data_IF_309331469543
#
_entry.id   IF_309331469543
#
_cell.length_a   1.000
_cell.length_b   1.000
_cell.length_c   1.000
_cell.angle_alpha   90.00
_cell.angle_beta   90.00
_cell.angle_gamma   90.00
#
_symmetry.space_group_name_H-M   'P 1'
#
loop_
_entity.id
_entity.type
_entity.pdbx_description
1 polymer ?
#
# COMPACT_ATOMS: atom_id res chain seq x y z
N UNK A 1 21.42 -26.08 13.70
CA UNK A 1 20.71 -26.80 12.86
C UNK A 1 19.79 -27.55 13.64
N UNK A 2 18.55 -27.13 13.78
CA UNK A 2 17.47 -27.82 14.76
C UNK A 2 16.75 -27.22 15.60
N UNK A 3 16.38 -26.19 15.44
CA UNK A 3 14.99 -25.24 16.22
C UNK A 3 13.63 -24.69 15.13
N UNK A 4 13.94 -25.34 13.73
CA UNK A 4 12.98 -25.28 12.73
C UNK A 4 11.89 -27.02 12.94
N UNK A 5 11.92 -27.07 14.51
CA UNK A 5 10.74 -28.22 14.66
C UNK A 5 9.08 -28.46 13.83
N UNK A 6 9.05 -28.83 12.71
CA UNK A 6 7.68 -28.84 12.17
C UNK A 6 6.90 -28.28 13.06
N UNK A 7 6.14 -27.17 12.60
CA UNK A 7 4.84 -26.68 12.50
C UNK A 7 3.88 -26.91 11.58
N UNK A 8 3.53 -28.11 12.52
CA UNK A 8 2.09 -29.19 11.38
C UNK A 8 0.75 -27.89 11.86
N UNK A 9 0.01 -27.15 10.74
CA UNK A 9 -0.52 -26.47 11.33
C UNK A 9 -1.84 -27.78 12.04
N UNK A 10 -2.37 -26.90 13.35
CA UNK A 10 -2.82 -28.23 14.14
C UNK A 10 -4.38 -27.81 14.01
N UNK A 11 -5.14 -28.31 12.62
CA UNK A 11 -6.48 -28.37 12.67
C UNK A 11 -6.72 -28.95 13.71
N UNK A 12 -7.21 -29.00 15.39
CA UNK A 12 -7.79 -30.02 16.09
C UNK A 12 -9.29 -28.75 16.00
N UNK A 13 -9.81 -29.01 14.82
CA UNK A 13 -11.23 -28.85 15.67
C UNK A 13 -12.39 -29.78 16.57
N UNK A 14 -12.09 -29.45 17.83
CA UNK A 14 -13.40 -30.35 18.44
C UNK A 14 -14.41 -29.33 18.92
N UNK A 15 -15.74 -29.65 18.88
CA UNK A 15 -16.94 -29.56 19.83
C UNK A 15 -16.75 -28.50 20.71
N UNK A 16 -15.73 -28.60 21.12
CA UNK A 16 -15.76 -27.94 22.68
C UNK A 16 -13.96 -27.24 22.94
N UNK A 17 -13.54 -26.64 21.31
CA UNK A 17 -12.42 -26.10 21.57
C UNK A 17 -12.72 -24.85 22.55
N UNK A 18 -11.79 -23.92 22.94
CA UNK A 18 -11.77 -22.57 23.92
C UNK A 18 -11.20 -21.24 23.08
N UNK A 19 -11.06 -22.38 21.69
CA UNK A 19 -10.13 -20.97 20.71
C UNK A 19 -11.43 -20.18 20.35
N UNK A 20 -11.04 -19.51 20.10
CA UNK A 20 -12.11 -18.30 19.10
C UNK A 20 -13.54 -17.82 20.08
N UNK A 21 -13.43 -17.71 21.57
CA UNK A 21 -14.49 -18.09 22.48
C UNK A 21 -14.94 -16.49 22.73
N UNK A 22 -15.71 -15.42 22.13
CA UNK A 22 -16.21 -14.44 22.44
C UNK A 22 -16.57 -14.15 24.07
N UNK A 23 -16.27 -13.84 25.21
CA UNK A 23 -16.96 -13.21 26.33
C UNK A 23 -17.77 -11.93 26.08
N UNK A 24 -19.01 -12.44 26.20
CA UNK A 24 -19.97 -11.04 26.33
C UNK A 24 -21.14 -10.62 27.80
N UNK A 25 -21.54 -9.52 27.96
CA UNK A 25 -22.15 -9.56 28.83
C UNK A 25 -23.92 -10.20 28.94
N UNK A 26 -23.91 -10.99 29.78
CA UNK A 26 -25.09 -11.16 29.77
C UNK A 26 -26.77 -10.70 28.95
N UNK A 27 -26.50 -9.69 29.79
CA UNK A 27 -27.61 -8.46 29.74
C UNK A 27 -27.24 -8.02 28.07
N UNK A 28 -26.41 -7.73 27.47
CA UNK A 28 -26.54 -7.27 26.30
C UNK A 28 -26.87 -8.42 25.15
N UNK A 29 -26.52 -9.52 25.36
CA UNK A 29 -26.80 -10.48 24.29
C UNK A 29 -28.07 -10.53 24.30
N UNK A 30 -28.67 -10.43 25.91
CA UNK A 30 -30.33 -10.57 26.18
C UNK A 30 -30.95 -10.01 25.40
N UNK A 31 -30.73 -8.39 24.76
CA UNK A 31 -31.30 -7.46 24.13
C UNK A 31 -31.41 -7.65 22.72
N UNK A 32 -30.00 -8.27 22.48
CA UNK A 32 -30.09 -8.82 20.70
C UNK A 32 -30.47 -10.02 20.11
N UNK A 33 -30.50 -10.94 21.12
CA UNK A 33 -31.15 -12.62 20.89
C UNK A 33 -32.18 -12.99 21.79
N UNK A 34 -33.31 -13.64 21.53
CA UNK A 34 -34.20 -14.09 22.75
C UNK A 34 -33.84 -15.74 22.64
N UNK A 35 -33.32 -16.26 23.59
CA UNK A 35 -32.48 -17.08 23.87
C UNK A 35 -33.33 -18.09 23.87
N UNK A 36 -34.06 -19.54 22.69
CA UNK A 36 -34.46 -20.85 23.35
C UNK A 36 -34.00 -21.50 24.14
N UNK A 37 -34.68 -22.39 25.03
CA UNK A 37 -34.03 -22.84 26.12
C UNK A 37 -32.70 -23.52 26.19
N UNK A 38 -32.78 -24.26 24.78
CA UNK A 38 -31.76 -25.19 24.82
C UNK A 38 -29.92 -24.38 25.17
N UNK A 39 -30.41 -22.37 24.45
CA UNK A 39 -29.21 -21.69 24.46
C UNK A 39 -29.07 -21.31 26.50
N UNK A 40 -30.14 -21.33 26.52
CA UNK A 40 -30.12 -20.07 28.09
C UNK A 40 -28.83 -20.29 28.86
N UNK A 41 -28.07 -21.44 28.23
CA UNK A 41 -26.65 -21.44 29.89
C UNK A 41 -26.16 -20.49 29.25
N UNK A 42 -25.84 -19.99 28.15
CA UNK A 42 -25.07 -18.56 27.64
C UNK A 42 -25.58 -17.48 29.12
N UNK A 43 -26.65 -17.14 29.75
CA UNK A 43 -26.57 -16.07 30.24
C UNK A 43 -25.92 -16.40 31.49
N UNK A 44 -25.22 -17.74 31.91
CA UNK A 44 -24.64 -17.96 33.32
C UNK A 44 -23.34 -18.11 32.75
N UNK A 45 -22.87 -18.66 31.37
CA UNK A 45 -21.62 -18.48 30.71
C UNK A 45 -20.70 -17.37 30.69
N UNK A 46 -21.67 -16.44 30.10
CA UNK A 46 -21.37 -15.02 29.71
C UNK A 46 -20.11 -15.40 28.40
N UNK A 47 -19.97 -16.79 28.08
CA UNK A 47 -19.16 -16.89 26.87
C UNK A 47 -19.69 -18.06 26.01
N UNK A 48 -19.70 -17.91 24.56
CA UNK A 48 -19.70 -18.77 23.70
C UNK A 48 -18.10 -18.42 22.23
N UNK A 49 -17.59 -20.00 21.59
CA UNK A 49 -17.38 -19.81 20.41
C UNK A 49 -18.26 -19.26 19.59
N UNK A 50 -17.62 -18.33 18.84
CA UNK A 50 -18.01 -17.72 17.73
C UNK A 50 -18.95 -18.45 16.71
N UNK A 51 -18.79 -19.60 16.11
CA UNK A 51 -19.47 -21.00 15.91
C UNK A 51 -20.48 -21.16 16.54
N UNK A 52 -20.39 -21.46 18.13
CA UNK A 52 -21.59 -21.32 18.65
C UNK A 52 -22.74 -20.25 18.63
N UNK A 53 -22.11 -19.20 18.51
CA UNK A 53 -23.16 -17.68 18.80
C UNK A 53 -23.67 -17.89 17.24
N UNK A 54 -22.86 -18.02 16.19
CA UNK A 54 -23.46 -18.50 14.66
C UNK A 54 -24.91 -19.39 14.90
N UNK A 55 -24.56 -20.37 15.42
CA UNK A 55 -25.80 -21.27 15.77
C UNK A 55 -26.94 -20.96 16.28
N UNK A 56 -26.52 -20.16 17.42
CA UNK A 56 -27.47 -19.27 18.12
C UNK A 56 -28.19 -18.27 17.60
N UNK A 57 -27.73 -17.60 16.62
CA UNK A 57 -27.91 -16.58 16.10
C UNK A 57 -29.29 -16.83 14.99
N UNK A 58 -29.00 -18.39 14.12
CA UNK A 58 -29.48 -18.99 12.77
C UNK A 58 -30.93 -19.90 13.57
N UNK A 59 -31.05 -20.40 14.96
CA UNK A 59 -32.13 -20.65 15.55
C UNK A 59 -33.12 -19.98 16.66
N UNK A 60 -32.19 -18.77 16.92
CA UNK A 60 -32.77 -17.52 17.86
C UNK A 60 -33.52 -17.05 17.27
N UNK A 61 -34.58 -15.68 17.48
CA UNK A 61 -34.95 -14.37 16.93
C UNK A 61 -33.51 -13.25 17.34
N UNK A 62 -33.15 -13.06 16.41
CA UNK A 62 -31.69 -12.44 16.67
C UNK A 62 -31.98 -10.97 15.86
N UNK A 63 -31.17 -9.53 16.49
CA UNK A 63 -31.55 -8.59 15.54
C UNK A 63 -30.35 -8.90 14.44
N UNK A 64 -29.99 -7.69 13.32
CA UNK A 64 -29.12 -8.05 12.34
C UNK A 64 -27.84 -7.39 13.13
N UNK A 65 -27.50 -7.22 13.95
CA UNK A 65 -26.23 -6.18 13.92
C UNK A 65 -25.44 -7.17 15.18
N UNK A 66 -26.30 -8.56 15.84
CA UNK A 66 -25.64 -9.61 16.13
C UNK A 66 -25.04 -10.99 15.39
N UNK A 67 -26.17 -10.58 14.22
CA UNK A 67 -25.86 -11.57 12.78
C UNK A 67 -24.79 -11.44 12.07
N UNK A 68 -24.75 -10.02 11.46
CA UNK A 68 -23.20 -9.52 11.01
C UNK A 68 -22.05 -9.81 11.80
N UNK A 69 -22.42 -9.71 13.47
CA UNK A 69 -20.77 -10.01 13.95
C UNK A 69 -20.71 -11.37 13.86
N UNK A 70 -21.79 -12.23 14.22
CA UNK A 70 -21.44 -14.03 14.08
C UNK A 70 -20.66 -14.34 13.30
N UNK A 71 -21.22 -13.61 11.88
CA UNK A 71 -20.78 -14.26 10.34
C UNK A 71 -19.91 -13.33 9.90
N UNK A 72 -19.69 -11.66 10.51
CA UNK A 72 -18.64 -11.22 10.15
C UNK A 72 -17.29 -12.11 10.04
N UNK A 73 -16.21 -11.47 9.84
CA UNK A 73 -14.63 -12.15 9.44
C UNK A 73 -13.94 -11.52 10.80
N UNK A 74 -14.25 -10.55 11.56
CA UNK A 74 -13.42 -9.59 12.50
C UNK A 74 -13.73 -10.15 13.67
N UNK A 75 -12.13 -10.09 14.73
CA UNK A 75 -12.49 -10.29 16.08
C UNK A 75 -12.49 -9.55 16.79
N UNK A 76 -12.92 -9.51 18.07
CA UNK A 76 -12.98 -8.09 18.87
C UNK A 76 -12.40 -9.25 20.08
N UNK A 77 -11.22 -8.68 20.82
CA UNK A 77 -10.57 -8.38 22.15
C UNK A 77 -11.18 -7.73 23.06
N UNK A 78 -10.95 -8.15 24.43
CA UNK A 78 -11.40 -7.33 25.51
C UNK A 78 -10.28 -6.30 26.08
N UNK A 79 -10.14 -4.87 25.74
CA UNK A 79 -9.50 -3.83 26.38
C UNK A 79 -9.16 -4.36 27.50
N UNK A 80 -7.60 -4.83 27.72
CA UNK A 80 -7.74 -4.88 29.39
C UNK A 80 -7.44 -4.22 30.05
N UNK A 81 -6.45 -2.87 29.63
CA UNK A 81 -6.66 -1.81 30.78
C UNK A 81 -6.16 -0.81 29.34
N UNK A 82 -6.17 0.75 29.74
CA UNK A 82 -5.73 1.70 29.10
C UNK A 82 -5.12 2.82 30.04
N UNK A 83 -3.56 2.85 29.87
CA UNK A 83 -2.84 3.72 30.83
C UNK A 83 -2.48 4.95 29.94
N UNK A 84 -2.27 6.07 30.66
CA UNK A 84 -1.13 7.00 30.22
C UNK A 84 -0.08 6.90 30.35
N UNK A 85 1.07 6.63 29.69
CA UNK A 85 2.63 6.30 29.94
C UNK A 85 2.96 7.59 29.35
N UNK A 86 3.88 8.58 30.46
CA UNK A 86 4.78 9.71 30.70
C UNK A 86 6.30 9.12 30.63
N UNK A 87 6.57 9.05 29.45
CA UNK A 87 8.55 8.41 29.21
C UNK A 87 8.88 9.84 29.92
N UNK A 88 10.18 9.58 30.84
CA UNK A 88 10.95 10.87 30.62
C UNK A 88 12.35 10.85 29.30
N UNK A 89 12.03 10.02 29.12
CA UNK A 89 13.30 9.31 27.75
C UNK A 89 11.93 9.26 26.73
N UNK A 90 13.10 9.53 25.29
CA UNK A 90 12.09 8.88 24.33
C UNK A 90 12.15 7.27 24.18
N UNK A 91 11.32 7.26 24.07
CA UNK A 91 10.79 5.30 23.50
C UNK A 91 9.96 4.83 22.21
N UNK A 92 10.52 4.16 21.91
CA UNK A 92 9.62 3.74 20.53
C UNK A 92 8.52 2.94 20.90
N UNK A 93 7.82 3.52 20.25
CA UNK A 93 6.18 3.00 20.34
C UNK A 93 5.60 2.06 19.77
N UNK A 94 5.08 0.81 19.92
CA UNK A 94 4.51 0.61 18.76
C UNK A 94 2.60 0.56 18.53
N UNK A 95 2.02 0.82 17.27
CA UNK A 95 0.49 0.91 17.63
C UNK A 95 -0.27 -0.19 18.03
N UNK A 96 0.28 -1.49 17.88
CA UNK A 96 -0.10 -2.73 18.70
C UNK A 96 1.21 -3.50 18.43
N UNK A 97 1.39 -4.29 20.15
CA UNK A 97 2.48 -4.97 20.16
C UNK A 97 1.75 -5.94 20.80
N UNK A 98 2.16 -7.45 20.21
CA UNK A 98 1.99 -8.65 20.89
C UNK A 98 2.95 -9.68 20.93
N UNK A 99 2.94 -9.78 21.99
CA UNK A 99 4.44 -10.49 23.01
C UNK A 99 3.93 -12.06 22.73
N UNK A 100 4.90 -12.85 22.15
CA UNK A 100 6.70 -12.55 21.96
C UNK A 100 6.62 -12.60 20.38
N UNK A 101 5.64 -12.06 19.35
CA UNK A 101 5.74 -11.84 18.02
C UNK A 101 5.28 -11.03 17.50
N UNK A 102 5.54 -9.68 17.08
CA UNK A 102 5.73 -8.53 16.79
C UNK A 102 4.84 -8.59 15.65
N UNK A 103 4.70 -10.15 14.76
CA UNK A 103 4.83 -9.69 13.43
C UNK A 103 3.94 -10.27 12.66
N UNK A 104 3.59 -8.99 11.99
CA UNK A 104 2.43 -8.50 11.18
C UNK A 104 2.41 -9.15 9.63
N UNK A 105 1.50 -10.62 8.90
CA UNK A 105 1.72 -10.52 7.75
C UNK A 105 0.23 -9.93 6.93
N UNK A 106 0.56 -9.52 6.18
CA UNK A 106 -0.91 -9.29 5.29
C UNK A 106 -0.63 -10.51 3.85
N UNK A 107 -1.81 -10.89 3.42
CA UNK A 107 -2.57 -11.35 2.28
C UNK A 107 -3.89 -10.98 1.44
N UNK A 108 -3.83 -11.46 0.86
CA UNK A 108 -4.80 -10.82 -0.26
C UNK A 108 -6.01 -10.04 -0.24
N UNK A 109 -5.77 -8.84 -0.21
CA UNK A 109 -6.79 -7.52 -0.03
C UNK A 109 -5.90 -6.25 0.53
N UNK A 110 -4.59 -6.57 0.57
CA UNK A 110 -4.22 -5.07 0.85
C UNK A 110 -4.98 -4.05 2.09
N UNK A 111 -3.56 -4.47 3.16
CA UNK A 111 -2.21 -3.43 3.41
C UNK A 111 -2.86 -3.15 5.42
N UNK A 112 -1.81 -3.78 6.13
CA UNK A 112 -1.64 -3.18 7.47
C UNK A 112 0.19 -3.63 7.85
N UNK A 113 0.74 -2.38 7.63
CA UNK A 113 1.90 -2.42 7.46
C UNK A 113 2.82 -1.73 8.64
N UNK A 114 2.73 -1.91 9.70
CA UNK A 114 3.63 -1.32 10.93
C UNK A 114 4.44 -2.66 11.90
N UNK A 115 5.66 -2.42 11.83
CA UNK A 115 6.70 -4.02 12.10
C UNK A 115 6.54 -5.16 11.39
N UNK A 116 5.93 -4.92 10.47
CA UNK A 116 6.11 -6.54 9.61
C UNK A 116 8.00 -6.71 9.47
N UNK A 117 8.61 -7.66 10.17
CA UNK A 117 9.73 -7.84 9.92
C UNK A 117 10.45 -7.74 8.25
N UNK A 118 11.54 -6.90 8.31
CA UNK A 118 11.74 -5.54 7.46
C UNK A 118 12.41 -7.34 6.36
N UNK A 119 12.96 -8.07 7.30
CA UNK A 119 13.84 -9.12 6.89
C UNK A 119 12.43 -9.80 5.81
N UNK A 120 11.44 -10.80 6.64
CA UNK A 120 10.35 -10.91 5.81
C UNK A 120 10.16 -10.10 4.69
N UNK A 121 9.75 -9.07 4.49
CA UNK A 121 9.18 -8.40 3.65
C UNK A 121 9.96 -8.39 2.41
N UNK A 122 11.62 -8.14 3.09
CA UNK A 122 12.83 -8.11 1.36
C UNK A 122 12.95 -9.49 1.20
N UNK A 123 12.95 -10.23 1.53
CA UNK A 123 12.55 -11.57 1.45
C UNK A 123 11.99 -12.46 0.27
N UNK A 124 10.55 -11.87 0.66
CA UNK A 124 9.50 -11.94 0.09
C UNK A 124 9.74 -11.25 -1.29
N UNK A 125 10.02 -10.06 -1.40
CA UNK A 125 10.55 -9.07 -2.52
C UNK A 125 11.60 -10.52 -3.11
N UNK A 126 12.36 -10.36 -2.53
CA UNK A 126 13.66 -10.96 -3.35
C UNK A 126 13.06 -12.37 -4.19
N UNK A 127 12.77 -13.18 -3.58
CA UNK A 127 12.46 -14.41 -4.12
C UNK A 127 11.27 -14.43 -4.96
N UNK A 128 11.04 -13.37 -5.32
CA UNK A 128 9.76 -13.13 -6.33
C UNK A 128 8.10 -13.38 -5.84
N UNK A 129 8.07 -13.80 -4.47
CA UNK A 129 6.85 -14.56 -3.64
C UNK A 129 5.50 -13.74 -4.13
N UNK A 130 5.76 -12.12 -4.29
CA UNK A 130 5.15 -10.94 -4.08
C UNK A 130 4.87 -11.28 -5.98
N UNK A 131 4.20 -11.36 -6.98
CA UNK A 131 3.72 -11.42 -7.81
C UNK A 131 3.13 -9.66 -8.53
N UNK A 132 3.26 -8.74 -7.15
CA UNK A 132 2.77 -7.45 -6.94
C UNK A 132 3.34 -6.65 -6.77
N UNK A 133 2.63 -5.03 -6.97
CA UNK A 133 3.81 -3.85 -6.43
C UNK A 133 3.88 -4.03 -4.89
N UNK A 134 5.11 -4.01 -4.32
CA UNK A 134 5.29 -3.66 -3.26
C UNK A 134 5.97 -2.29 -2.85
N UNK A 135 5.26 -1.47 -1.64
CA UNK A 135 5.50 0.18 -1.44
C UNK A 135 5.34 0.20 0.33
N UNK A 136 6.46 0.63 0.50
CA UNK A 136 6.13 1.06 2.03
C UNK A 136 7.07 2.45 2.15
N UNK A 137 6.79 2.97 3.24
CA UNK A 137 7.46 4.06 4.64
C UNK A 137 8.77 4.09 5.02
N UNK A 138 9.83 4.68 5.19
CA UNK A 138 10.70 5.11 5.92
C UNK A 138 11.39 5.79 6.07
N UNK A 139 11.64 6.27 7.02
CA UNK A 139 12.71 7.52 8.31
C UNK A 139 13.76 7.68 7.10
N UNK A 140 14.19 7.97 6.05
CA UNK A 140 15.67 8.66 5.72
C UNK A 140 15.68 9.78 5.16
N UNK A 141 16.42 10.56 4.78
CA UNK A 141 17.05 11.93 4.59
C UNK A 141 17.41 11.78 3.35
N UNK A 142 17.85 10.88 2.63
CA UNK A 142 18.32 10.32 1.28
C UNK A 142 18.03 8.90 0.60
N UNK A 143 18.66 8.60 -0.65
CA UNK A 143 18.46 7.46 -1.10
C UNK A 143 19.31 6.22 0.14
N UNK A 144 20.60 6.99 0.63
CA UNK A 144 21.86 6.22 0.83
C UNK A 144 21.03 5.98 2.24
N UNK A 145 20.66 7.24 3.05
CA UNK A 145 19.51 7.08 4.46
C UNK A 145 18.67 6.19 4.52
N UNK A 146 18.12 5.94 3.62
CA UNK A 146 16.92 4.61 3.48
C UNK A 146 18.09 3.10 3.54
N UNK A 147 19.12 3.24 2.74
CA UNK A 147 19.80 2.35 2.42
C UNK A 147 20.66 1.93 3.96
N UNK A 148 20.83 2.78 5.04
CA UNK A 148 21.51 2.51 6.22
C UNK A 148 20.59 2.14 7.07
N UNK A 149 19.24 2.39 6.98
CA UNK A 149 17.91 2.07 7.85
C UNK A 149 18.01 0.58 7.51
N UNK A 150 17.69 0.51 6.47
CA UNK A 150 17.29 -0.98 6.15
C UNK A 150 18.20 -1.71 6.29
N UNK A 151 19.38 -1.69 6.02
CA UNK A 151 20.91 -2.68 6.00
C UNK A 151 20.87 -2.97 7.17
N UNK A 152 21.24 -1.56 8.07
CA UNK A 152 22.38 -1.68 9.11
C UNK A 152 21.71 -1.56 10.39
N UNK A 153 20.30 -0.74 10.45
CA UNK A 153 19.36 -0.76 11.28
C UNK A 153 18.08 -1.63 11.95
N UNK A 154 17.55 -2.34 10.39
CA UNK A 154 17.08 -3.43 10.33
C UNK A 154 17.70 -4.61 10.17
N UNK A 155 18.88 -4.69 9.88
CA UNK A 155 19.60 -6.04 9.66
C UNK A 155 19.01 -6.54 8.34
N UNK A 156 18.21 -6.22 7.03
CA UNK A 156 18.15 -6.82 5.88
C UNK A 156 19.77 -6.65 5.23
N UNK A 157 19.87 -7.64 4.33
CA UNK A 157 20.80 -8.20 3.52
C UNK A 157 21.12 -7.50 2.65
N UNK A 158 22.39 -6.84 2.10
CA UNK A 158 22.54 -5.52 1.34
C UNK A 158 21.95 -6.22 0.14
N UNK A 159 22.15 -7.68 -0.77
CA UNK A 159 21.38 -8.19 -1.65
C UNK A 159 20.14 -8.42 -1.66
N UNK A 160 19.52 -8.30 -0.41
CA UNK A 160 18.07 -7.95 -0.82
C UNK A 160 17.15 -6.55 -0.57
N UNK A 161 18.27 -5.44 -0.53
CA UNK A 161 17.99 -4.43 -0.19
C UNK A 161 17.77 -3.65 -2.20
N UNK A 162 18.64 -4.58 -3.01
CA UNK A 162 18.32 -4.28 -4.40
C UNK A 162 16.87 -4.75 -5.11
N UNK A 163 16.23 -5.31 -4.31
CA UNK A 163 14.80 -5.32 -4.25
C UNK A 163 13.95 -4.21 -4.81
N UNK A 164 14.33 -3.37 -4.00
CA UNK A 164 14.23 -1.43 -4.29
C UNK A 164 14.22 -1.11 -5.58
N UNK A 165 13.18 -1.17 -6.21
CA UNK A 165 13.60 -0.07 -7.80
C UNK A 165 13.44 1.27 -7.49
N UNK A 166 12.67 1.80 -6.88
CA UNK A 166 12.50 3.47 -6.76
C UNK A 166 12.34 4.06 -5.16
N UNK A 167 12.82 5.12 -4.95
CA UNK A 167 13.07 5.79 -3.51
C UNK A 167 12.94 7.30 -3.89
N UNK A 168 11.63 7.65 -3.21
CA UNK A 168 10.89 8.93 -3.44
C UNK A 168 11.04 9.86 -2.03
N UNK A 169 12.00 11.11 -1.90
CA UNK A 169 12.19 11.34 -0.63
C UNK A 169 11.48 12.46 -0.60
N UNK A 170 10.52 12.70 0.28
CA UNK A 170 9.32 13.77 0.68
C UNK A 170 10.22 14.10 1.72
N UNK A 171 10.38 15.53 1.66
CA UNK A 171 11.12 16.57 2.61
C UNK A 171 10.38 17.98 3.06
N UNK A 172 9.96 18.52 3.95
CA UNK A 172 9.55 19.64 4.74
C UNK A 172 10.54 20.71 4.51
N UNK A 173 10.33 21.58 3.52
CA UNK A 173 10.80 22.70 3.54
C UNK A 173 10.77 24.53 4.07
N UNK A 174 11.63 25.31 4.11
CA UNK A 174 11.17 26.29 4.84
C UNK A 174 11.43 27.32 4.17
N UNK A 175 10.05 28.47 3.88
CA UNK A 175 10.49 29.76 3.23
C UNK A 175 11.90 30.72 3.94
N UNK A 176 11.85 31.71 3.37
CA UNK A 176 13.33 32.77 3.65
C UNK A 176 13.11 33.06 4.57
N UNK A 177 11.80 33.15 5.38
CA UNK A 177 11.21 34.15 6.55
C UNK A 177 11.24 32.65 8.04
N UNK A 178 11.62 31.82 7.41
CA UNK A 178 11.28 30.73 8.74
C UNK A 178 10.23 30.28 9.26
N UNK A 179 9.06 30.93 8.27
CA UNK A 179 7.33 30.37 9.24
C UNK A 179 6.71 29.97 8.65
N UNK A 180 7.43 29.73 7.20
CA UNK A 180 6.03 29.28 6.68
C UNK A 180 6.53 27.74 5.73
N UNK A 181 6.19 26.24 6.04
CA UNK A 181 6.45 25.50 5.86
C UNK A 181 5.45 24.26 5.02
N UNK A 182 6.82 23.93 4.23
CA UNK A 182 5.97 23.09 2.65
C UNK A 182 6.19 22.05 2.30
N UNK A 183 5.76 20.96 1.64
CA UNK A 183 6.22 19.53 1.59
C UNK A 183 6.56 19.61 0.11
N UNK A 184 7.39 18.97 0.03
CA UNK A 184 7.71 18.83 -1.46
C UNK A 184 8.41 17.56 -1.29
N UNK A 185 8.37 16.77 -2.66
CA UNK A 185 8.62 15.63 -2.81
C UNK A 185 10.53 16.46 -3.84
N UNK A 186 11.95 15.99 -2.90
CA UNK A 186 13.11 16.36 -3.44
C UNK A 186 13.67 15.76 -4.29
N UNK A 187 13.41 14.46 -4.11
CA UNK A 187 14.16 13.15 -4.98
C UNK A 187 13.51 12.20 -5.87
N UNK A 188 14.02 12.16 -6.32
CA UNK A 188 13.44 10.69 -7.31
C UNK A 188 14.59 9.55 -7.43
N UNK A 189 14.84 8.48 -6.67
CA UNK A 189 16.12 7.88 -7.14
C UNK A 189 16.11 6.70 -7.73
N UNK A 190 16.48 5.77 -8.88
CA UNK A 190 16.31 4.73 -8.51
C UNK A 190 17.59 3.96 -8.13
N UNK A 191 17.67 2.88 -7.83
CA UNK A 191 18.15 1.78 -6.99
C UNK A 191 18.66 0.79 -8.26
N UNK A 192 19.95 1.22 -8.54
CA UNK A 192 20.83 0.21 -9.81
C UNK A 192 21.20 -1.18 -8.93
N UNK A 193 21.15 -2.24 -9.87
CA UNK A 193 21.42 -3.48 -8.97
C UNK A 193 22.92 -3.68 -9.12
N UNK A 194 23.71 -3.42 -9.58
CA UNK A 194 25.11 -3.74 -9.85
C UNK A 194 26.21 -2.72 -8.86
N UNK A 195 26.42 -3.20 -7.60
CA UNK A 195 26.98 -3.38 -6.69
C UNK A 195 27.27 -4.24 -5.74
N UNK A 196 27.98 -4.10 -5.31
CA UNK A 196 29.02 -5.01 -4.41
C UNK A 196 28.57 -4.79 -2.49
N UNK A 197 29.61 -3.69 -2.58
CA UNK A 197 30.32 -3.48 -1.37
C UNK A 197 30.12 -1.99 -0.70
N UNK A 198 29.85 -0.60 -1.18
CA UNK A 198 29.53 0.51 -0.88
C UNK A 198 28.29 1.18 -2.36
N UNK A 199 27.22 1.25 -2.10
CA UNK A 199 25.97 1.62 -2.74
C UNK A 199 26.64 3.04 -3.43
N UNK A 200 27.20 3.72 -2.71
CA UNK A 200 27.02 4.97 -2.79
C UNK A 200 28.55 5.51 -3.57
N UNK A 201 29.48 4.61 -3.63
CA UNK A 201 31.10 4.76 -4.20
C UNK A 201 30.97 3.78 -5.55
N UNK A 202 29.86 3.16 -5.71
CA UNK A 202 29.43 2.37 -6.24
C UNK A 202 28.54 3.07 -7.68
N UNK A 203 28.12 4.12 -7.27
CA UNK A 203 26.70 4.39 -8.41
C UNK A 203 25.96 3.63 -8.17
N UNK A 204 25.00 3.10 -7.04
CA UNK A 204 24.08 2.76 -7.00
C UNK A 204 22.90 3.18 -6.79
N UNK A 205 22.60 4.61 -6.21
CA UNK A 205 21.76 5.76 -6.59
C UNK A 205 21.55 6.64 -7.99
N UNK A 206 20.76 6.85 -8.27
CA UNK A 206 21.20 7.33 -9.60
C UNK A 206 19.55 8.44 -9.63
N UNK A 207 19.44 9.82 -9.37
CA UNK A 207 18.60 10.29 -9.68
C UNK A 207 17.80 10.76 -10.65
N UNK A 208 16.84 10.17 -10.78
CA UNK A 208 15.91 10.39 -12.33
C UNK A 208 15.15 11.94 -12.27
N UNK A 209 14.91 12.25 -11.01
CA UNK A 209 14.12 13.67 -10.64
C UNK A 209 14.82 13.94 -9.35
N UNK A 210 15.13 15.58 -9.71
CA UNK A 210 15.53 16.22 -8.22
C UNK A 210 14.94 17.83 -7.85
N UNK A 211 14.99 18.42 -7.22
CA UNK A 211 14.34 19.42 -6.48
C UNK A 211 14.95 20.83 -6.86
N UNK A 212 14.54 21.57 -7.55
CA UNK A 212 14.91 23.06 -7.82
C UNK A 212 14.27 23.97 -6.70
N UNK A 213 14.82 24.15 -5.80
CA UNK A 213 14.67 25.36 -4.71
C UNK A 213 14.45 27.05 -5.42
N UNK A 214 15.64 27.26 -6.70
CA UNK A 214 15.16 28.02 -7.31
C UNK A 214 13.58 28.72 -7.96
N UNK A 215 13.41 27.42 -8.39
CA UNK A 215 11.99 27.36 -9.52
C UNK A 215 10.65 26.59 -8.64
N UNK A 216 11.08 26.14 -7.08
CA UNK A 216 10.30 25.55 -6.75
C UNK A 216 9.09 24.18 -7.15
N UNK A 217 10.59 23.25 -8.18
CA UNK A 217 9.88 22.34 -9.14
C UNK A 217 10.37 21.16 -9.19
N UNK A 218 10.17 20.10 -9.16
CA UNK A 218 10.95 18.71 -9.60
C UNK A 218 10.87 19.10 -10.54
N UNK A 219 12.40 18.67 -10.99
CA UNK A 219 13.08 18.64 -12.85
C UNK A 219 13.62 17.23 -12.86
N UNK A 220 13.33 16.70 -14.52
CA UNK A 220 13.98 15.43 -14.38
C UNK A 220 15.32 15.87 -14.66
N UNK A 221 16.47 14.71 -14.73
CA UNK A 221 17.72 14.76 -14.57
C UNK A 221 17.78 14.85 -15.83
N UNK A 222 19.61 14.34 -16.64
CA UNK A 222 19.87 14.75 -17.44
C UNK A 222 19.61 12.89 -17.83
N UNK A 223 19.87 11.53 -17.03
CA UNK A 223 19.97 10.19 -17.03
C UNK A 223 18.71 10.19 -17.15
N UNK A 224 17.39 10.56 -17.10
CA UNK A 224 15.71 10.27 -16.79
C UNK A 224 15.56 10.59 -18.53
N UNK A 225 16.36 12.13 -19.18
CA UNK A 225 15.81 12.38 -20.52
C UNK A 225 16.54 11.87 -21.44
N UNK A 226 17.83 11.43 -21.43
CA UNK A 226 18.61 10.36 -22.13
C UNK A 226 18.20 9.08 -21.97
N UNK A 227 17.77 8.71 -21.18
CA UNK A 227 16.92 7.58 -21.70
C UNK A 227 17.96 6.51 -20.79
N UNK A 228 18.25 6.73 -19.75
CA UNK A 228 19.66 6.31 -19.30
C UNK A 228 19.38 5.63 -17.45
N UNK A 229 17.77 5.40 -17.69
CA UNK A 229 17.10 4.67 -16.41
C UNK A 229 17.34 3.80 -16.15
N UNK A 230 17.86 2.71 -15.27
CA UNK A 230 17.49 1.37 -15.50
C UNK A 230 16.65 1.05 -15.65
N UNK A 231 15.63 1.56 -14.76
CA UNK A 231 13.69 0.78 -14.37
C UNK A 231 13.44 0.44 -15.78
N UNK A 232 13.32 2.17 -16.08
CA UNK A 232 12.62 2.41 -17.75
C UNK A 232 12.77 1.56 -18.62
N UNK A 233 14.52 1.05 -18.72
CA UNK A 233 14.97 0.27 -19.83
C UNK A 233 14.56 -1.22 -19.06
N UNK A 234 14.63 -1.46 -18.27
CA UNK A 234 13.79 -2.78 -17.83
C UNK A 234 12.38 -3.25 -18.32
N UNK A 235 11.68 -2.19 -18.46
CA UNK A 235 10.22 -2.21 -18.81
C UNK A 235 10.60 -2.19 -20.27
N UNK A 236 11.23 -1.20 -21.03
CA UNK A 236 11.15 -1.50 -22.46
C UNK A 236 11.67 -3.05 -23.04
N UNK A 237 12.58 -3.14 -22.15
CA UNK A 237 13.29 -4.95 -23.07
C UNK A 237 12.41 -6.27 -22.47
N UNK A 238 10.60 -5.51 -21.99
CA UNK A 238 9.64 -6.58 -21.76
C UNK A 238 8.39 -6.08 -22.53
N UNK A 239 8.93 -5.61 -23.29
CA UNK A 239 7.52 -4.66 -24.34
C UNK A 239 8.14 -4.50 -25.34
N UNK A 240 7.35 -5.59 -26.62
CA UNK A 240 7.74 -5.83 -27.79
C UNK A 240 8.14 -4.13 -28.48
N UNK A 241 6.87 -3.61 -28.72
CA UNK A 241 6.96 -2.04 -29.36
C UNK A 241 7.98 -1.13 -28.80
N UNK A 242 8.16 -0.79 -27.52
CA UNK A 242 9.25 -0.32 -26.68
C UNK A 242 10.72 -0.35 -27.19
N UNK A 243 10.61 -1.82 -27.48
CA UNK A 243 12.25 -2.18 -27.38
C UNK A 243 12.89 -1.30 -28.76
N UNK A 244 14.10 -0.79 -27.90
CA UNK A 244 15.26 0.37 -28.49
C UNK A 244 14.26 1.40 -29.45
N UNK A 245 13.13 1.74 -28.45
CA UNK A 245 12.43 2.85 -28.94
C UNK A 245 11.72 3.88 -27.67
N UNK A 246 13.36 4.76 -27.73
CA UNK A 246 12.59 5.70 -26.70
C UNK A 246 11.76 6.82 -26.83
N UNK A 247 11.57 7.40 -27.32
CA UNK A 247 10.54 8.75 -28.58
C UNK A 247 9.55 8.08 -28.52
N UNK A 248 9.16 6.36 -28.35
CA UNK A 248 7.64 6.04 -28.14
C UNK A 248 7.17 5.80 -26.56
N UNK A 249 8.22 5.48 -25.34
CA UNK A 249 8.33 5.05 -24.36
C UNK A 249 8.08 6.73 -23.38
N UNK A 250 8.78 7.18 -24.42
CA UNK A 250 8.75 9.12 -23.81
C UNK A 250 7.53 9.80 -24.12
N UNK A 251 7.14 9.82 -25.10
CA UNK A 251 5.75 10.48 -25.40
C UNK A 251 4.64 9.44 -24.72
N UNK A 252 5.01 8.21 -24.26
CA UNK A 252 4.23 7.39 -23.15
C UNK A 252 3.88 8.10 -21.81
N UNK A 253 4.88 8.90 -21.63
CA UNK A 253 5.51 9.07 -20.27
C UNK A 253 4.57 10.80 -19.94
N UNK A 254 5.22 11.45 -21.02
CA UNK A 254 4.31 12.16 -21.34
C UNK A 254 2.51 12.70 -21.90
N UNK A 255 2.45 11.66 -22.11
CA UNK A 255 1.00 11.31 -22.41
C UNK A 255 0.23 11.18 -21.20
N UNK A 256 0.83 10.48 -20.30
CA UNK A 256 -0.22 9.98 -18.92
C UNK A 256 0.50 10.95 -17.90
N UNK A 257 1.42 12.07 -17.84
CA UNK A 257 1.48 13.57 -17.61
C UNK A 257 0.59 14.49 -17.79
N UNK A 258 0.11 14.40 -19.05
CA UNK A 258 -0.77 15.13 -19.26
C UNK A 258 -2.19 14.73 -18.90
N UNK A 259 -2.50 13.81 -18.85
CA UNK A 259 -3.85 12.96 -18.05
C UNK A 259 -3.88 13.48 -16.72
N UNK A 260 -3.22 13.15 -16.17
CA UNK A 260 -2.73 13.67 -14.75
C UNK A 260 -2.78 15.29 -14.58
N UNK A 261 -2.32 15.72 -15.36
CA UNK A 261 -2.22 17.51 -15.58
C UNK A 261 -4.19 17.76 -15.81
N UNK A 262 -4.26 17.16 -16.37
CA UNK A 262 -5.80 17.46 -17.01
C UNK A 262 -6.91 17.26 -15.49
N UNK A 263 -6.68 16.58 -14.78
CA UNK A 263 -7.67 15.74 -14.25
C UNK A 263 -7.16 17.10 -12.88
N UNK A 264 -6.49 17.31 -13.07
CA UNK A 264 -5.95 18.23 -11.86
C UNK A 264 -6.47 19.37 -12.24
N UNK A 265 -6.67 20.02 -13.71
CA UNK A 265 -7.24 21.46 -13.55
C UNK A 265 -8.42 21.04 -13.48
N UNK A 266 -9.07 20.38 -13.84
CA UNK A 266 -10.26 19.88 -14.14
C UNK A 266 -11.38 20.10 -12.66
N UNK A 267 -10.20 19.98 -12.15
CA UNK A 267 -10.51 19.44 -10.24
C UNK A 267 -10.41 20.75 -9.85
N UNK A 268 -9.56 21.41 -10.21
CA UNK A 268 -9.45 23.04 -8.90
C UNK A 268 -10.45 23.87 -10.48
N UNK A 269 -11.02 23.88 -11.23
CA UNK A 269 -11.77 24.44 -12.49
C UNK A 269 -13.27 24.25 -11.41
N UNK A 270 -13.76 23.28 -11.83
CA UNK A 270 -14.71 22.62 -11.37
C UNK A 270 -14.77 22.84 -9.64
N UNK A 271 -13.99 23.10 -8.92
CA UNK A 271 -14.24 23.05 -7.48
C UNK A 271 -14.47 21.83 -6.93
N UNK A 272 -14.01 20.62 -7.11
CA UNK A 272 -14.80 19.13 -7.44
C UNK A 272 -13.31 18.17 -7.17
N UNK A 273 -12.80 18.55 -5.71
CA UNK A 273 -11.53 17.54 -5.52
C UNK A 273 -11.74 16.10 -5.47
N UNK A 274 -13.01 15.76 -5.22
CA UNK A 274 -13.27 13.69 -5.53
C UNK A 274 -12.83 13.94 -7.03
N UNK A 275 -12.47 14.22 -8.10
CA UNK A 275 -11.82 13.76 -8.97
C UNK A 275 -10.67 13.41 -9.06
N UNK A 276 -9.68 13.66 -8.03
CA UNK A 276 -8.32 13.41 -7.64
C UNK A 276 -8.69 12.07 -6.61
N UNK A 277 -9.09 11.60 -6.30
CA UNK A 277 -9.74 10.44 -5.27
C UNK A 277 -9.61 9.12 -6.04
N UNK A 278 -9.07 8.25 -5.21
CA UNK A 278 -9.18 6.77 -5.98
C UNK A 278 -10.05 6.16 -6.89
N UNK A 279 -11.39 6.12 -6.91
CA UNK A 279 -12.32 6.28 -7.64
C UNK A 279 -12.17 6.48 -8.87
N UNK A 280 -11.94 7.75 -9.02
CA UNK A 280 -11.94 8.31 -10.03
C UNK A 280 -10.50 8.02 -11.02
N UNK A 281 -9.52 8.00 -10.74
CA UNK A 281 -8.40 7.66 -10.46
C UNK A 281 -8.25 6.46 -11.11
N UNK A 282 -9.15 5.34 -10.50
CA UNK A 282 -8.88 4.13 -11.11
C UNK A 282 -9.63 3.95 -12.48
N UNK A 283 -10.61 4.54 -12.83
CA UNK A 283 -11.89 4.60 -13.66
C UNK A 283 -11.03 5.00 -14.81
N UNK A 284 -10.89 6.28 -14.48
CA UNK A 284 -9.92 6.77 -16.01
C UNK A 284 -8.27 6.40 -16.28
N UNK A 285 -8.08 5.60 -15.65
CA UNK A 285 -6.36 4.48 -15.90
C UNK A 285 -7.22 3.45 -16.46
N UNK A 286 -8.33 2.81 -16.20
CA UNK A 286 -9.14 1.60 -16.91
C UNK A 286 -9.47 2.40 -18.25
N UNK A 287 -9.99 3.31 -18.41
CA UNK A 287 -10.62 4.11 -19.85
C UNK A 287 -9.37 4.27 -20.48
N UNK A 288 -8.08 4.81 -19.77
CA UNK A 288 -7.32 5.03 -20.54
C UNK A 288 -6.38 3.96 -21.25
N UNK A 289 -6.35 2.74 -20.93
CA UNK A 289 -5.74 1.34 -21.31
C UNK A 289 -7.01 0.73 -22.25
N UNK A 290 -8.22 1.18 -22.28
CA UNK A 290 -9.27 0.30 -22.98
C UNK A 290 -9.14 1.73 -24.77
N UNK A 291 -8.50 2.61 -23.97
CA UNK A 291 -8.84 3.65 -25.63
C UNK A 291 -7.68 3.19 -26.53
N UNK A 292 -6.18 3.33 -25.28
CA UNK A 292 -5.06 2.26 -25.60
C UNK A 292 -5.15 1.01 -26.63
N UNK A 293 -6.20 0.49 -26.45
CA UNK A 293 -5.87 -0.77 -26.95
C UNK A 293 -6.83 -0.57 -28.36
N UNK A 294 -7.65 0.46 -28.03
CA UNK A 294 -8.53 0.42 -29.54
C UNK A 294 -7.69 1.32 -30.40
N UNK A 295 -7.22 2.08 -30.14
CA UNK A 295 -6.46 2.88 -31.40
C UNK A 295 -5.18 1.72 -31.60
N UNK A 296 -4.37 0.94 -30.84
CA UNK A 296 -3.73 0.12 -31.33
C UNK A 296 -3.84 -0.59 -32.35
N UNK A 297 -5.33 -1.17 -32.25
CA UNK A 297 -6.03 -1.96 -33.87
C UNK A 297 -6.18 -1.27 -34.00
N UNK A 298 -7.09 -0.10 -34.62
CA UNK A 298 -7.47 0.94 -35.56
C UNK A 298 -5.68 1.22 -36.15
N UNK A 299 -4.89 2.08 -35.89
CA UNK A 299 -3.66 2.33 -36.24
C UNK A 299 -2.68 1.43 -36.42
N UNK A 300 -2.60 0.50 -35.62
CA UNK A 300 -1.11 -0.52 -35.42
C UNK A 300 -0.18 -0.01 -34.96
N UNK A 301 -0.51 1.27 -33.83
CA UNK A 301 0.34 1.84 -32.97
C UNK A 301 -0.51 2.59 -31.76
N UNK A 302 0.88 3.14 -30.66
CA UNK A 302 -0.13 4.17 -29.95
C UNK A 302 0.50 5.43 -29.94
N UNK A 303 -0.93 5.68 -30.82
CA UNK A 303 -0.80 7.61 -31.33
C UNK A 303 -1.05 8.04 -29.94
N UNK A 304 -0.36 9.00 -29.45
CA UNK A 304 -0.54 9.11 -28.01
C UNK A 304 -1.46 11.09 -28.21
N UNK A 305 -1.26 11.27 -29.29
CA UNK A 305 -2.65 12.14 -29.92
C UNK A 305 -4.00 12.27 -29.92
N UNK A 306 -3.87 11.02 -30.66
CA UNK A 306 -5.26 10.14 -30.68
C UNK A 306 -5.91 9.99 -29.23
N UNK A 307 -4.77 9.05 -28.47
CA UNK A 307 -5.37 8.28 -27.27
C UNK A 307 -5.84 9.85 -26.41
N UNK A 308 -5.24 10.82 -26.15
CA UNK A 308 -5.49 11.95 -25.61
C UNK A 308 -6.73 12.18 -26.02
N UNK A 309 -7.05 12.57 -27.07
CA UNK A 309 -8.16 13.15 -27.65
C UNK A 309 -9.20 12.66 -27.47
N UNK A 310 -9.47 11.30 -27.21
CA UNK A 310 -10.40 9.86 -27.33
C UNK A 310 -10.67 10.36 -26.15
N UNK A 311 -9.33 10.40 -24.79
CA UNK A 311 -9.59 10.07 -23.35
C UNK A 311 -10.36 11.78 -22.84
N UNK A 312 -9.79 12.45 -23.15
CA UNK A 312 -10.00 13.60 -22.88
C UNK A 312 -11.74 13.76 -23.14
N UNK A 313 -12.08 13.55 -24.35
CA UNK A 313 -14.08 13.29 -24.85
C UNK A 313 -14.57 12.76 -23.73
N UNK A 314 -14.34 11.23 -23.65
CA UNK A 314 -14.84 10.61 -22.57
C UNK A 314 -14.61 11.21 -21.12
N UNK A 315 -13.43 12.01 -20.70
CA UNK A 315 -13.69 12.01 -19.47
C UNK A 315 -14.60 13.68 -19.21
N UNK A 316 -14.32 14.40 -20.77
CA UNK A 316 -15.10 15.32 -20.27
C UNK A 316 -17.12 14.85 -20.09
N UNK A 317 -17.38 14.16 -20.71
CA UNK A 317 -18.49 13.19 -20.72
C UNK A 317 -19.13 12.71 -19.19
N UNK A 318 -18.34 12.18 -18.59
CA UNK A 318 -18.00 11.07 -17.09
C UNK A 318 -18.55 12.84 -16.20
N UNK A 319 -17.59 13.77 -16.66
CA UNK A 319 -17.50 14.71 -15.44
C UNK A 319 -19.42 15.30 -15.48
N UNK A 320 -19.71 15.39 -16.65
CA UNK A 320 -21.24 15.96 -17.17
C UNK A 320 -22.30 14.67 -16.60
N UNK A 321 -22.23 13.62 -16.89
CA UNK A 321 -23.44 12.72 -16.26
C UNK A 321 -23.72 12.40 -15.33
N UNK A 322 -22.64 13.10 -14.12
CA UNK A 322 -22.87 12.85 -12.60
C UNK A 322 -23.39 14.06 -11.57
N UNK A 323 -24.72 14.70 -12.33
CA UNK A 323 -25.21 15.63 -12.16
C UNK A 323 -25.97 15.25 -11.62
#
# INVERSE_FOLDING_TARGET
MDLLVQKELVEKQFSHSTLNTFSFDPVILAQRVRLKRKFRHLKRLGRCSKYYLQKVVNECEADDEIRKFADGEFFIDEVKDVRFVISRWPEYVYDLSVNPTENFIGGFGGILLHNTEALALFEAMRIGALANVVAGTIHGESAFGVYDRVVHDLGVPPTSFKAIDLITICNMLRSPDGLHRFRRVVELTEVRKHWKEDPLEEGAFVNLMEYSAKEDKLKPTETLLNGESYVINEIMKRVREWRDNWDAVWDNILLRAKVKETMVNYAKKLNRPEILEADWTVVCNEEFHTICDKVKEEVGSLDSKLIYERWLEWFKDRLKGQK
#
